data_IF_836939263732
#
_entry.id   IF_836939263732
#
_cell.length_a   1.000
_cell.length_b   1.000
_cell.length_c   1.000
_cell.angle_alpha   90.00
_cell.angle_beta   90.00
_cell.angle_gamma   90.00
#
_symmetry.space_group_name_H-M   'P 1'
#
loop_
_entity.id
_entity.type
_entity.pdbx_description
1 polymer ?
#
# COMPACT_ATOMS: atom_id res chain seq x y z
N UNK A 1 -2.28 20.15 -11.25
CA UNK A 1 -2.45 20.26 -9.86
C UNK A 1 -1.78 21.65 -9.08
N UNK A 2 -0.75 22.30 -9.34
CA UNK A 2 -0.12 23.40 -8.91
C UNK A 2 -0.81 24.60 -9.26
N UNK A 3 -1.62 24.79 -10.21
CA UNK A 3 -1.69 25.88 -11.12
C UNK A 3 -3.36 26.28 -9.89
N UNK A 4 -3.85 24.76 -9.85
CA UNK A 4 -5.41 25.03 -9.22
C UNK A 4 -5.10 25.32 -8.09
N UNK A 5 -4.02 24.73 -7.03
CA UNK A 5 -3.54 24.93 -5.70
C UNK A 5 -3.34 26.26 -5.43
N UNK A 6 -2.56 27.60 -6.49
CA UNK A 6 -2.33 28.50 -6.45
C UNK A 6 -3.29 29.61 -6.66
N UNK A 7 -4.57 29.19 -7.21
CA UNK A 7 -5.62 29.83 -7.00
C UNK A 7 -6.58 29.11 -5.92
N UNK A 8 -7.16 28.34 -5.79
CA UNK A 8 -7.10 27.64 -4.17
C UNK A 8 -6.87 26.34 -3.42
N UNK A 9 -5.82 27.52 -2.41
CA UNK A 9 -4.57 26.33 -1.68
C UNK A 9 -5.54 25.37 -0.74
N UNK A 10 -6.50 25.77 -1.14
CA UNK A 10 -7.74 24.72 0.17
C UNK A 10 -8.29 23.54 -0.63
N UNK A 11 -8.28 23.39 -1.96
CA UNK A 11 -8.88 22.66 -2.66
C UNK A 11 -8.18 21.34 -1.90
N UNK A 12 -9.39 20.28 -1.38
CA UNK A 12 -8.87 19.38 -0.94
C UNK A 12 -8.67 18.05 -2.28
N UNK A 13 -9.28 18.04 -3.31
CA UNK A 13 -9.46 16.96 -4.14
C UNK A 13 -8.02 17.11 -5.15
N UNK A 14 -7.56 18.84 -5.30
CA UNK A 14 -6.62 19.38 -6.43
C UNK A 14 -5.20 18.52 -5.06
N UNK A 15 -5.29 18.90 -4.15
CA UNK A 15 -3.88 18.38 -2.66
C UNK A 15 -3.94 16.59 -2.45
N UNK A 16 -5.20 16.15 -2.69
CA UNK A 16 -5.33 14.64 -2.62
C UNK A 16 -4.58 14.24 -4.17
N UNK A 17 -5.05 14.38 -5.17
CA UNK A 17 -5.01 13.88 -6.86
C UNK A 17 -3.27 14.63 -7.00
N UNK A 18 -2.75 15.87 -6.46
CA UNK A 18 -1.44 15.61 -6.35
C UNK A 18 -0.70 14.52 -5.32
N UNK A 19 -1.54 14.82 -4.11
CA UNK A 19 -0.33 13.10 -3.31
C UNK A 19 -0.42 12.13 -4.44
N UNK A 20 -1.82 11.48 -5.30
CA UNK A 20 -1.27 10.69 -6.09
C UNK A 20 -0.53 10.39 -6.92
N UNK A 21 -0.36 11.61 -7.78
CA UNK A 21 0.64 11.56 -8.63
C UNK A 21 1.96 11.90 -7.99
N UNK A 22 2.44 12.65 -7.33
CA UNK A 22 3.98 11.95 -6.57
C UNK A 22 4.20 10.80 -5.74
N UNK A 23 2.78 10.01 -5.56
CA UNK A 23 3.11 8.47 -5.26
C UNK A 23 3.12 7.72 -6.47
N UNK A 24 2.80 7.39 -7.31
CA UNK A 24 2.64 6.94 -8.80
C UNK A 24 4.39 7.48 -9.40
N UNK A 25 4.63 8.46 -9.23
CA UNK A 25 6.21 8.98 -9.50
C UNK A 25 7.43 8.69 -7.94
N UNK A 26 6.52 7.23 -7.15
CA UNK A 26 7.85 7.20 -6.33
C UNK A 26 8.15 8.14 -4.85
N UNK A 27 7.31 9.65 -5.34
CA UNK A 27 7.90 10.60 -4.32
C UNK A 27 6.92 10.56 -2.95
N UNK A 28 7.18 9.70 -2.50
CA UNK A 28 6.36 9.14 -1.23
C UNK A 28 6.42 9.97 -0.32
N UNK A 29 7.45 9.81 0.52
CA UNK A 29 7.47 11.86 1.48
C UNK A 29 6.56 12.96 1.01
N UNK A 30 7.04 13.19 -0.40
CA UNK A 30 5.94 14.73 -0.88
C UNK A 30 4.52 14.09 -0.86
N UNK A 31 4.47 12.49 -1.22
CA UNK A 31 3.10 12.30 -1.44
C UNK A 31 2.21 12.48 0.31
N UNK A 32 2.65 11.83 0.70
CA UNK A 32 2.68 12.01 2.50
C UNK A 32 2.44 13.29 2.90
N UNK A 33 3.23 14.20 2.46
CA UNK A 33 2.98 15.47 2.98
C UNK A 33 1.83 16.06 2.36
N UNK A 34 1.76 15.60 0.97
CA UNK A 34 0.46 16.42 0.36
C UNK A 34 -1.23 15.46 1.33
N UNK A 35 -0.87 14.81 1.38
CA UNK A 35 -2.55 14.06 2.14
C UNK A 35 -2.16 14.41 3.19
N UNK A 36 -1.24 14.60 4.37
CA UNK A 36 -1.37 15.81 5.62
C UNK A 36 -2.15 16.72 5.65
N UNK A 37 -1.89 17.87 4.18
CA UNK A 37 -2.56 18.99 3.86
C UNK A 37 -3.77 18.64 3.77
N UNK A 38 -4.14 17.87 2.79
CA UNK A 38 -5.44 17.44 2.67
C UNK A 38 -6.52 17.21 3.83
N UNK A 39 -6.00 16.03 4.45
CA UNK A 39 -6.20 15.94 6.28
C UNK A 39 -6.28 17.09 6.79
N UNK A 40 -5.40 18.04 7.28
CA UNK A 40 -5.60 19.71 7.63
C UNK A 40 -6.81 20.15 7.60
N UNK A 41 -7.28 20.46 6.22
CA UNK A 41 -8.06 20.75 5.32
C UNK A 41 -9.80 19.77 6.07
N UNK A 42 -9.38 18.50 5.67
CA UNK A 42 -10.62 17.58 5.93
C UNK A 42 -10.09 16.27 6.58
N UNK A 43 -10.29 16.50 7.81
CA UNK A 43 -9.78 15.15 8.60
C UNK A 43 -10.38 14.19 9.00
N UNK A 44 -11.10 13.90 8.35
CA UNK A 44 -12.09 12.93 8.36
C UNK A 44 -12.22 12.24 7.13
N UNK A 45 -11.61 12.75 6.26
CA UNK A 45 -11.47 12.50 4.26
C UNK A 45 -10.70 10.52 4.23
N UNK A 46 -11.52 9.91 4.27
CA UNK A 46 -11.18 8.61 3.89
C UNK A 46 -10.38 8.35 3.05
N UNK A 47 -10.42 9.13 1.76
CA UNK A 47 -9.18 8.51 0.86
C UNK A 47 -7.91 9.44 0.94
N UNK A 48 -8.14 10.49 1.66
CA UNK A 48 -6.60 10.80 1.90
C UNK A 48 -5.85 10.09 3.12
N UNK A 49 -6.47 9.51 4.01
CA UNK A 49 -6.07 8.42 4.59
C UNK A 49 -5.76 6.87 3.98
N UNK A 50 -6.88 6.72 3.06
CA UNK A 50 -6.38 5.29 2.52
C UNK A 50 -4.88 5.64 1.35
N UNK A 51 -4.77 6.65 0.90
CA UNK A 51 -3.65 6.91 -0.04
C UNK A 51 -2.14 7.18 0.52
N UNK A 52 -2.18 7.44 1.98
CA UNK A 52 -0.90 8.18 3.07
C UNK A 52 -1.13 6.80 3.61
N UNK A 53 -1.74 6.09 3.43
CA UNK A 53 -1.65 4.34 4.66
C UNK A 53 -0.86 3.85 3.04
N UNK A 54 -1.18 3.97 1.71
CA UNK A 54 -0.39 3.23 0.81
C UNK A 54 1.19 3.54 0.68
N UNK A 55 1.45 4.94 0.53
CA UNK A 55 2.22 5.42 0.74
C UNK A 55 3.73 5.35 1.93
N UNK A 56 2.80 5.20 3.10
CA UNK A 56 3.45 4.84 4.31
C UNK A 56 3.93 2.99 4.08
N UNK A 57 3.02 2.63 3.55
CA UNK A 57 3.49 1.16 3.25
C UNK A 57 4.49 0.85 1.95
N UNK A 58 4.34 1.95 1.12
CA UNK A 58 5.79 1.80 -0.21
C UNK A 58 7.10 2.34 0.36
N UNK A 59 6.93 2.79 1.91
CA UNK A 59 8.27 2.96 2.70
C UNK A 59 8.64 2.45 3.92
N UNK A 60 7.97 1.48 3.87
CA UNK A 60 8.25 0.00 4.85
C UNK A 60 7.92 0.80 6.05
N UNK A 61 7.00 2.01 6.35
CA UNK A 61 6.75 2.16 7.70
C UNK A 61 5.14 1.66 7.95
N UNK A 62 5.40 0.10 8.57
CA UNK A 62 4.65 -0.29 8.81
C UNK A 62 2.80 0.06 9.50
N UNK A 63 3.74 0.89 11.17
CA UNK A 63 2.84 1.31 11.86
C UNK A 63 1.85 2.29 11.62
N UNK A 64 2.71 3.11 10.75
CA UNK A 64 2.04 3.99 10.05
C UNK A 64 0.95 4.03 9.01
N UNK A 65 1.05 2.97 8.45
CA UNK A 65 0.38 2.63 7.29
C UNK A 65 -0.97 1.75 7.41
N UNK A 66 -0.68 1.19 9.44
CA UNK A 66 -1.51 0.70 10.44
C UNK A 66 -2.95 1.62 10.40
N UNK A 67 -1.75 2.30 11.32
CA UNK A 67 -2.59 3.41 12.10
C UNK A 67 -4.07 4.06 10.97
N UNK A 68 -3.27 4.63 9.28
CA UNK A 68 -3.67 4.90 8.08
C UNK A 68 -5.15 4.28 8.29
N UNK A 69 -4.80 2.85 7.72
CA UNK A 69 -5.88 1.83 7.11
C UNK A 69 -7.10 1.79 8.23
N UNK A 70 -6.30 2.17 9.70
CA UNK A 70 -7.51 1.58 11.14
C UNK A 70 -8.25 2.94 11.22
N UNK A 71 -8.12 4.09 10.81
CA UNK A 71 -8.08 5.26 10.44
C UNK A 71 -10.23 5.35 9.37
N UNK A 72 -9.33 4.53 8.03
CA UNK A 72 -10.27 4.37 6.43
C UNK A 72 -10.85 3.76 7.14
N UNK A 73 -11.21 2.44 8.22
CA UNK A 73 -12.41 1.55 8.46
C UNK A 73 -12.75 1.95 9.27
N UNK A 74 -12.79 2.96 10.45
CA UNK A 74 -13.27 3.73 11.34
C UNK A 74 -14.61 4.19 10.20
N UNK A 75 -14.07 5.32 9.87
CA UNK A 75 -14.88 6.42 8.37
C UNK A 75 -15.44 5.89 7.73
N UNK A 76 -15.06 4.58 6.91
CA UNK A 76 -15.54 3.82 5.81
C UNK A 76 -15.83 2.37 6.29
N UNK A 77 -16.50 1.19 6.67
CA UNK A 77 -16.61 0.08 7.23
C UNK A 77 -16.45 -0.50 6.08
N UNK A 78 -17.26 -0.51 4.82
CA UNK A 78 -17.28 -0.63 3.76
C UNK A 78 -16.54 -0.79 2.68
N UNK A 79 -15.28 -0.29 3.09
CA UNK A 79 -13.89 -0.23 2.43
C UNK A 79 -13.12 -1.86 2.57
N UNK A 80 -13.56 -2.57 1.61
CA UNK A 80 -12.91 -4.01 1.40
C UNK A 80 -11.50 -3.89 1.41
N UNK A 81 -10.86 -2.72 0.65
CA UNK A 81 -9.33 -2.68 0.38
C UNK A 81 -8.77 -2.28 1.34
N UNK A 82 -9.17 -2.00 2.68
CA UNK A 82 -8.78 -0.95 3.88
C UNK A 82 -8.69 -2.30 4.85
N UNK A 83 -9.66 -2.89 4.82
CA UNK A 83 -9.77 -3.84 5.89
C UNK A 83 -8.62 -4.92 5.32
N UNK A 84 -8.77 -5.23 4.20
CA UNK A 84 -7.58 -6.62 3.50
C UNK A 84 -5.99 -5.96 4.25
N UNK A 85 -5.68 -4.27 3.94
CA UNK A 85 -4.49 -4.06 3.73
C UNK A 85 -4.11 -4.09 5.45
N UNK A 86 -5.13 -3.43 5.88
CA UNK A 86 -4.62 -3.73 7.74
C UNK A 86 -4.58 -4.74 8.16
N UNK A 87 -5.17 -6.03 7.40
CA UNK A 87 -4.78 -7.58 7.85
C UNK A 87 -3.61 -7.89 7.22
N UNK A 88 -3.21 -7.59 6.05
CA UNK A 88 -1.98 -7.68 5.55
C UNK A 88 -1.19 -7.24 6.18
N UNK A 89 -0.97 -6.11 6.96
CA UNK A 89 -0.21 -5.36 8.14
C UNK A 89 0.07 -6.22 9.75
N UNK A 90 -1.20 -6.54 9.68
CA UNK A 90 -0.96 -7.13 11.11
C UNK A 90 -0.42 -8.52 11.21
N UNK A 91 -0.51 -9.75 9.53
CA UNK A 91 0.28 -10.58 9.27
C UNK A 91 1.58 -10.24 9.24
N UNK A 92 1.99 -8.89 8.43
CA UNK A 92 3.83 -8.72 8.93
C UNK A 92 3.83 -8.57 10.16
N UNK A 93 3.36 -7.79 10.65
CA UNK A 93 3.69 -7.67 11.92
C UNK A 93 3.42 -8.87 13.08
N UNK A 94 2.94 -9.64 12.85
CA UNK A 94 2.96 -11.22 13.46
C UNK A 94 1.47 -11.15 15.07
N UNK A 95 0.85 -9.64 14.46
CA UNK A 95 -0.42 -9.75 15.47
C UNK A 95 -1.67 -11.08 14.66
N UNK A 96 -1.31 -12.05 14.52
CA UNK A 96 -2.69 -13.43 13.96
C UNK A 96 -4.05 -13.18 13.88
N UNK A 97 -4.23 -13.06 15.09
CA UNK A 97 -5.64 -12.53 15.17
C UNK A 97 -6.38 -11.72 14.32
N UNK A 98 -5.74 -10.21 15.10
CA UNK A 98 -6.29 -8.65 14.18
C UNK A 98 -6.01 -9.04 12.70
N UNK A 99 -5.34 -9.64 12.08
CA UNK A 99 -5.25 -10.21 10.77
C UNK A 99 -6.50 -10.85 10.29
N UNK A 100 -7.04 -12.04 11.32
CA UNK A 100 -7.86 -12.36 10.90
C UNK A 100 -8.89 -11.99 10.79
N UNK A 101 -9.52 -11.46 11.89
CA UNK A 101 -10.52 -10.65 11.85
C UNK A 101 -10.99 -9.23 11.09
N UNK A 102 -9.58 -8.55 10.77
CA UNK A 102 -9.50 -7.39 9.37
C UNK A 102 -9.61 -8.65 8.32
N UNK A 103 -9.49 -9.89 8.07
CA UNK A 103 -10.25 -10.53 6.24
C UNK A 103 -11.14 -10.94 7.06
N UNK A 104 -11.90 -11.26 7.89
CA UNK A 104 -13.33 -11.52 8.09
C UNK A 104 -14.10 -10.38 7.68
N UNK A 105 -13.77 -9.23 8.61
CA UNK A 105 -14.14 -7.77 7.93
C UNK A 105 -14.39 -7.68 6.71
N UNK A 106 -13.27 -7.81 5.42
CA UNK A 106 -13.46 -7.64 4.44
C UNK A 106 -14.08 -8.87 3.87
N UNK A 107 -14.38 -9.90 4.21
CA UNK A 107 -15.42 -11.33 3.46
C UNK A 107 -16.46 -11.01 4.41
N UNK A 108 -17.06 -10.18 4.91
CA UNK A 108 -18.16 -10.53 5.22
C UNK A 108 -18.93 -8.96 4.23
N UNK A 109 -18.23 -8.22 3.76
CA UNK A 109 -18.64 -7.34 2.94
C UNK A 109 -18.39 -7.99 0.97
N UNK A 110 -17.34 -8.38 1.10
CA UNK A 110 -17.39 -9.32 -0.64
C UNK A 110 -16.42 -10.71 0.07
N UNK A 111 -17.68 -11.86 0.02
CA UNK A 111 -17.13 -13.18 0.50
C UNK A 111 -16.38 -13.93 -0.60
N UNK A 112 -16.87 -13.14 -1.67
CA UNK A 112 -16.01 -13.86 -2.99
C UNK A 112 -14.39 -13.26 -3.06
N UNK A 113 -13.62 -12.59 -2.66
CA UNK A 113 -12.46 -11.69 -2.29
C UNK A 113 -11.47 -12.89 -2.05
N UNK A 114 -10.51 -13.19 -3.59
CA UNK A 114 -9.82 -14.44 -3.35
C UNK A 114 -8.56 -14.71 -2.90
N UNK A 115 -7.84 -13.21 -2.57
CA UNK A 115 -6.79 -12.16 -2.23
C UNK A 115 -6.97 -12.18 -0.53
N UNK A 116 -7.88 -12.16 0.20
CA UNK A 116 -8.26 -12.44 1.32
C UNK A 116 -8.67 -13.68 2.01
N UNK A 117 -9.03 -14.63 1.20
CA UNK A 117 -9.45 -16.11 1.82
C UNK A 117 -7.67 -16.18 1.27
N UNK A 118 -7.18 -16.27 0.45
CA UNK A 118 -5.46 -16.78 0.87
C UNK A 118 -5.02 -16.10 1.81
N UNK A 119 -5.24 -14.68 2.16
CA UNK A 119 -4.46 -14.27 3.14
C UNK A 119 -5.04 -14.62 4.58
N UNK A 120 -6.21 -14.60 4.65
CA UNK A 120 -6.83 -15.93 6.01
C UNK A 120 -6.43 -16.87 6.51
N UNK A 121 -6.54 -17.89 5.11
CA UNK A 121 -6.08 -19.01 5.61
C UNK A 121 -4.52 -18.95 5.38
N UNK A 122 -2.95 -18.61 5.07
CA UNK A 122 -2.06 -17.97 5.75
C UNK A 122 -2.11 -17.66 6.98
N UNK A 123 -2.91 -16.52 7.96
CA UNK A 123 -3.02 -16.42 9.18
C UNK A 123 -3.26 -17.93 10.10
N UNK A 124 -4.32 -18.59 9.64
CA UNK A 124 -4.70 -19.80 10.15
C UNK A 124 -3.66 -20.51 10.35
N UNK A 125 -2.85 -20.88 9.15
CA UNK A 125 -1.64 -21.92 9.43
C UNK A 125 -0.69 -21.67 10.31
N UNK A 126 -0.87 -20.15 10.60
CA UNK A 126 0.85 -19.54 11.30
C UNK A 126 0.45 -20.09 12.85
N UNK A 127 -0.95 -19.90 13.30
CA UNK A 127 -1.50 -20.12 14.65
C UNK A 127 -1.68 -22.12 14.38
N UNK A 128 -1.30 -22.58 13.92
CA UNK A 128 -1.94 -24.08 13.69
C UNK A 128 -3.37 -24.41 13.41
N UNK A 129 -4.26 -23.37 13.58
CA UNK A 129 -5.56 -23.73 13.04
C UNK A 129 -5.87 -24.27 11.69
N UNK A 130 -5.48 -25.54 11.52
CA UNK A 130 -5.61 -26.70 9.90
C UNK A 130 -6.88 -26.26 9.10
N UNK A 131 -7.65 -26.81 10.01
CA UNK A 131 -9.19 -27.05 9.47
C UNK A 131 -9.89 -25.67 9.13
N UNK A 132 -9.60 -24.45 9.77
CA UNK A 132 -10.19 -23.17 8.77
C UNK A 132 -8.78 -22.88 7.87
N UNK A 133 -8.19 -23.01 8.08
CA UNK A 133 -6.95 -22.92 7.12
C UNK A 133 -7.84 -23.92 5.53
N UNK A 134 -8.10 -25.30 5.96
CA UNK A 134 -8.42 -25.80 4.60
C UNK A 134 -9.97 -25.51 3.62
N UNK A 135 -10.99 -24.87 5.27
CA UNK A 135 -11.65 -24.37 5.04
C UNK A 135 -11.56 -23.06 3.90
N UNK A 136 -10.90 -22.34 4.03
CA UNK A 136 -10.40 -20.91 3.58
C UNK A 136 -10.11 -21.10 2.19
N UNK A 137 -9.38 -22.47 2.19
CA UNK A 137 -8.38 -22.91 0.58
C UNK A 137 -9.55 -23.67 -0.04
N UNK A 138 -10.68 -24.18 0.53
CA UNK A 138 -12.05 -25.00 -0.41
C UNK A 138 -12.43 -23.44 -0.93
N UNK A 139 -13.10 -22.71 -0.15
CA UNK A 139 -13.39 -21.35 -0.34
C UNK A 139 -12.90 -20.59 -2.04
N UNK A 140 -11.54 -20.72 -1.56
CA UNK A 140 -10.73 -19.77 -2.29
C UNK A 140 -10.71 -20.84 -3.69
N UNK A 141 -10.54 -21.82 -3.67
CA UNK A 141 -10.33 -22.94 -4.67
C UNK A 141 -11.76 -22.97 -5.47
N UNK A 142 -13.20 -22.49 -4.70
CA UNK A 142 -14.57 -22.39 -5.52
C UNK A 142 -14.64 -21.32 -6.43
N UNK A 143 -13.54 -20.78 -5.92
CA UNK A 143 -13.94 -18.80 -6.47
C UNK A 143 -13.21 -19.41 -7.86
N UNK A 144 -11.64 -19.35 -7.34
CA UNK A 144 -10.69 -19.13 -8.62
C UNK A 144 -9.20 -20.62 -8.04
N UNK A 145 -9.98 -21.55 -8.77
CA UNK A 145 -8.75 -22.72 -9.16
C UNK A 145 -7.24 -22.02 -9.28
N UNK A 146 -7.18 -21.55 -9.66
CA UNK A 146 -5.63 -20.80 -10.58
C UNK A 146 -5.03 -20.30 -9.75
N UNK A 147 -5.66 -19.47 -8.84
CA UNK A 147 -5.17 -18.24 -7.86
C UNK A 147 -3.83 -18.64 -7.20
N UNK A 148 -3.46 -19.83 -6.83
CA UNK A 148 -2.62 -19.92 -6.35
C UNK A 148 -1.25 -20.32 -7.22
N UNK A 149 -1.33 -20.72 -8.68
CA UNK A 149 -0.71 -20.73 -9.74
C UNK A 149 -0.36 -19.64 -9.85
N UNK A 150 -1.36 -18.97 -10.42
CA UNK A 150 -1.09 -16.93 -10.81
C UNK A 150 -0.01 -16.73 -10.19
N UNK A 151 0.08 -16.51 -9.02
CA UNK A 151 0.86 -16.49 -7.57
C UNK A 151 2.17 -17.07 -7.64
N UNK A 152 1.87 -19.01 -8.04
CA UNK A 152 3.97 -19.02 -8.31
C UNK A 152 4.32 -18.43 -9.62
N UNK A 153 3.28 -18.00 -10.48
CA UNK A 153 3.92 -17.78 -12.08
C UNK A 153 4.95 -16.23 -11.55
N UNK A 154 4.05 -15.62 -10.75
CA UNK A 154 4.71 -14.35 -10.48
C UNK A 154 5.66 -14.42 -9.46
N UNK A 155 5.94 -15.07 -8.83
CA UNK A 155 6.98 -15.40 -8.04
C UNK A 155 6.25 -15.13 -6.77
N UNK A 156 5.36 -14.42 -6.40
CA UNK A 156 4.68 -14.06 -5.01
C UNK A 156 3.88 -14.31 -3.86
N UNK A 157 3.87 -16.02 -4.67
CA UNK A 157 3.16 -17.02 -3.49
C UNK A 157 3.66 -17.67 -2.45
N UNK A 158 2.81 -16.82 -0.98
CA UNK A 158 3.42 -17.63 -0.17
C UNK A 158 3.97 -18.79 0.23
N UNK A 159 5.04 -19.65 0.65
CA UNK A 159 5.34 -21.44 0.83
C UNK A 159 4.22 -21.40 2.31
N UNK A 160 2.93 -22.12 1.65
CA UNK A 160 2.09 -22.67 2.42
C UNK A 160 1.90 -24.32 1.94
N UNK A 161 2.34 -25.17 3.03
CA UNK A 161 2.66 -26.51 2.32
C UNK A 161 0.75 -27.13 2.17
N UNK A 162 1.29 -28.01 1.30
CA UNK A 162 0.30 -29.13 0.41
C UNK A 162 -0.73 -29.86 1.44
N UNK A 163 0.29 -30.53 2.26
CA UNK A 163 -0.38 -31.12 3.52
C UNK A 163 -0.55 -30.88 4.79
N UNK A 164 -1.15 -30.36 5.76
CA UNK A 164 -1.08 -29.88 6.69
C UNK A 164 -1.12 -31.07 7.86
N UNK A 165 0.42 -31.17 8.18
CA UNK A 165 0.66 -32.08 9.04
C UNK A 165 0.88 -31.45 10.38
N UNK A 166 0.06 -31.57 11.78
CA UNK A 166 0.10 -31.30 13.13
C UNK A 166 1.56 -31.07 13.93
N UNK A 167 2.19 -31.96 13.28
CA UNK A 167 3.80 -31.94 13.79
C UNK A 167 5.06 -31.73 12.91
N UNK A 168 4.25 -31.06 12.06
CA UNK A 168 5.29 -30.23 11.33
C UNK A 168 5.76 -28.94 12.06
N UNK A 169 6.98 -28.37 12.58
CA UNK A 169 7.58 -27.72 13.23
C UNK A 169 8.28 -26.91 12.37
N UNK A 170 7.52 -26.24 10.92
CA UNK A 170 8.64 -25.35 10.56
C UNK A 170 8.31 -23.49 10.45
N UNK A 171 9.60 -23.18 10.86
CA UNK A 171 9.68 -22.22 11.50
C UNK A 171 9.79 -21.14 10.23
N UNK A 172 8.88 -20.33 9.93
CA UNK A 172 8.68 -19.27 8.89
C UNK A 172 9.84 -18.48 8.71
N UNK A 173 10.39 -18.53 7.17
CA UNK A 173 11.64 -18.17 7.00
C UNK A 173 11.49 -16.49 7.91
N UNK A 174 12.20 -16.15 8.57
CA UNK A 174 12.47 -14.32 8.70
C UNK A 174 12.55 -13.30 7.53
N UNK A 175 13.19 -14.13 6.57
CA UNK A 175 13.28 -13.29 5.46
C UNK A 175 12.06 -12.35 4.47
N UNK A 176 11.01 -13.55 5.22
CA UNK A 176 9.70 -13.05 3.99
C UNK A 176 9.12 -11.75 5.26
N UNK A 177 9.47 -11.65 6.78
CA UNK A 177 8.95 -10.78 6.92
C UNK A 177 9.74 -10.06 8.14
N UNK A 178 9.98 -8.62 8.30
CA UNK A 178 10.58 -7.90 9.19
C UNK A 178 9.87 -7.66 10.67
N UNK A 179 10.59 -9.19 11.21
CA UNK A 179 10.18 -8.44 12.69
C UNK A 179 11.12 -7.35 13.20
N UNK A 180 11.06 -7.37 14.13
CA UNK A 180 12.13 -5.33 14.82
C UNK A 180 13.60 -5.96 14.84
N UNK A 181 13.69 -7.04 14.35
CA UNK A 181 15.45 -7.55 14.56
C UNK A 181 15.76 -6.71 12.87
N UNK A 182 14.92 -7.20 11.65
CA UNK A 182 15.62 -6.81 10.74
C UNK A 182 15.50 -5.17 10.18
N UNK A 183 16.49 -4.59 10.05
CA UNK A 183 17.28 -3.39 9.20
C UNK A 183 17.56 -4.13 7.85
N UNK A 184 16.61 -4.06 6.67
CA UNK A 184 17.76 -4.23 5.38
C UNK A 184 18.74 -3.25 5.46
N UNK A 185 19.79 -3.86 4.98
CA UNK A 185 20.83 -2.58 4.54
C UNK A 185 20.44 -1.92 3.50
N UNK A 186 19.42 -2.49 2.30
CA UNK A 186 18.73 -1.53 1.55
C UNK A 186 17.68 -0.85 1.85
N UNK A 187 17.09 -0.37 3.10
CA UNK A 187 16.55 0.89 3.65
C UNK A 187 17.16 1.85 2.86
N UNK A 188 16.30 2.72 2.11
CA UNK A 188 16.49 3.92 1.97
C UNK A 188 16.60 4.73 3.19
N UNK A 189 17.88 4.81 3.94
CA UNK A 189 17.34 5.44 5.23
C UNK A 189 16.63 7.08 5.29
N UNK A 190 15.91 7.34 6.15
CA UNK A 190 15.15 8.19 6.18
C UNK A 190 16.07 9.86 6.06
N UNK A 191 16.13 10.09 5.16
CA UNK A 191 17.27 11.50 5.44
C UNK A 191 16.53 12.27 6.30
N UNK A 192 15.62 12.41 6.82
CA UNK A 192 15.27 13.44 7.78
C UNK A 192 15.68 13.28 9.16
N UNK A 193 16.31 12.26 9.55
CA UNK A 193 17.18 11.40 10.88
C UNK A 193 18.44 12.00 10.55
N UNK A 194 19.33 11.47 9.44
CA UNK A 194 20.45 12.48 8.99
C UNK A 194 20.62 13.76 9.18
N UNK A 195 20.13 14.37 8.35
CA UNK A 195 19.65 15.90 8.57
C UNK A 195 20.25 16.27 9.88
N UNK A 196 19.20 15.79 10.72
CA UNK A 196 18.95 16.32 12.36
C UNK A 196 20.17 15.93 12.80
N UNK A 197 21.25 14.94 12.66
CA UNK A 197 22.23 14.20 13.18
C UNK A 197 23.37 14.61 12.49
N UNK A 198 23.72 15.44 11.27
CA UNK A 198 24.87 16.03 10.77
C UNK A 198 24.65 17.36 10.86
N UNK A 199 23.74 18.49 10.83
CA UNK A 199 23.18 19.85 12.00
C UNK A 199 24.57 19.85 13.50
N UNK A 200 24.03 18.41 13.75
CA UNK A 200 24.39 18.73 14.95
C UNK A 200 25.98 19.00 15.51
N UNK A 201 26.31 18.03 14.09
CA UNK A 201 27.68 17.84 14.14
C UNK A 201 28.67 18.56 13.17
N UNK A 202 28.29 19.90 12.46
CA UNK A 202 28.48 20.84 11.81
C UNK A 202 28.91 22.28 11.68
N UNK A 203 29.30 22.49 13.15
CA UNK A 203 29.69 23.75 13.65
C UNK A 203 31.09 23.29 13.50
N UNK A 204 31.92 23.52 12.44
CA UNK A 204 33.23 24.28 12.65
C UNK A 204 33.84 23.82 10.93
N UNK A 205 33.82 24.54 9.98
CA UNK A 205 35.08 24.86 9.20
C UNK A 205 34.25 25.93 8.15
N UNK A 206 35.01 27.36 7.79
CA UNK A 206 35.06 28.05 6.78
C UNK A 206 36.05 27.08 5.59
N UNK A 207 35.65 28.20 3.83
CA UNK A 207 36.38 27.59 3.26
C UNK A 207 36.49 27.36 2.34
N UNK A 208 36.18 28.60 0.95
CA UNK A 208 36.77 28.55 -0.45
C UNK A 208 35.85 27.38 -1.62
N UNK A 209 36.46 28.36 -2.73
CA UNK A 209 35.98 28.48 -3.75
C UNK A 209 35.91 27.46 -4.77
N UNK A 210 35.32 27.20 -6.20
CA UNK A 210 35.85 26.67 -7.80
C UNK A 210 34.66 26.54 -8.53
N UNK A 211 34.88 26.72 -9.61
CA UNK A 211 34.14 26.85 -10.97
C UNK A 211 34.23 25.75 -12.23
N UNK A 212 33.31 25.33 -12.90
CA UNK A 212 33.25 25.14 -14.10
C UNK A 212 32.80 23.50 -14.49
N UNK A 213 32.01 23.52 -15.36
CA UNK A 213 31.98 22.65 -17.21
C UNK A 213 30.84 21.18 -17.09
N UNK A 214 30.08 22.02 -17.75
CA UNK A 214 29.92 21.34 -19.06
C UNK A 214 30.41 19.63 -19.65
N UNK A 215 29.70 19.20 -20.74
CA UNK A 215 28.57 18.86 -21.56
C UNK A 215 28.11 17.64 -22.28
N UNK A 216 26.95 17.75 -22.60
CA UNK A 216 26.46 16.68 -24.08
C UNK A 216 26.78 15.16 -23.82
N UNK A 217 26.09 14.41 -24.80
CA UNK A 217 24.96 14.20 -25.85
C UNK A 217 24.03 13.23 -25.95
N UNK A 218 22.57 13.17 -26.28
CA UNK A 218 21.93 12.85 -26.99
C UNK A 218 22.05 11.37 -27.43
N UNK A 219 20.45 10.78 -27.09
CA UNK A 219 19.58 10.81 -28.62
C UNK A 219 18.34 9.30 -28.38
N UNK A 220 17.22 9.92 -28.80
CA UNK A 220 16.32 9.34 -29.72
C UNK A 220 15.94 7.94 -29.12
N UNK A 221 14.39 7.31 -29.34
CA UNK A 221 13.15 7.71 -29.82
C UNK A 221 12.30 6.24 -29.74
N UNK A 222 10.67 6.75 -29.92
CA UNK A 222 10.04 5.94 -30.55
C UNK A 222 8.78 5.64 -28.87
N UNK A 223 7.72 6.30 -28.63
CA UNK A 223 6.46 6.31 -29.77
C UNK A 223 5.51 5.15 -29.61
N UNK A 224 4.59 5.90 -28.64
CA UNK A 224 2.98 6.21 -29.17
C UNK A 224 2.52 7.04 -28.33
N UNK A 225 1.73 7.97 -28.08
CA UNK A 225 0.59 8.58 -27.12
C UNK A 225 -0.66 8.31 -28.17
N UNK A 226 -1.49 8.16 -27.32
CA UNK A 226 -3.28 9.00 -27.92
C UNK A 226 -3.93 8.71 -26.54
N UNK A 227 -4.84 10.16 -26.77
CA UNK A 227 -6.11 10.67 -25.85
C UNK A 227 -6.97 10.93 -27.04
N UNK A 228 -8.17 10.94 -26.69
CA UNK A 228 -9.44 10.73 -25.82
C UNK A 228 -10.45 10.48 -26.86
N UNK A 229 -11.70 9.98 -26.15
CA UNK A 229 -13.16 10.48 -26.97
C UNK A 229 -14.25 10.86 -25.55
N UNK A 230 -14.83 12.12 -25.87
CA UNK A 230 -15.95 12.21 -26.05
C UNK A 230 -17.02 12.33 -26.97
N UNK A 231 -18.46 12.03 -26.65
CA UNK A 231 -20.13 12.25 -27.39
C UNK A 231 -20.32 10.91 -27.62
N UNK A 232 -21.30 10.27 -27.11
CA UNK A 232 -22.82 10.57 -27.12
C UNK A 232 -23.96 10.15 -26.29
N UNK A 233 -24.87 10.78 -25.49
CA UNK A 233 -25.97 11.03 -25.75
C UNK A 233 -26.70 10.20 -23.69
N UNK A 234 -27.04 10.84 -22.77
CA UNK A 234 -28.26 10.94 -22.20
C UNK A 234 -28.34 9.73 -21.37
N UNK A 235 -27.64 9.56 -20.18
CA UNK A 235 -28.82 9.28 -19.08
C UNK A 235 -28.43 10.07 -17.43
N UNK A 236 -29.52 10.67 -17.00
CA UNK A 236 -29.93 11.45 -15.89
C UNK A 236 -29.31 10.33 -14.32
N UNK A 237 -28.64 10.98 -14.14
CA UNK A 237 -28.64 11.26 -12.47
C UNK A 237 -29.12 9.57 -11.91
N UNK A 238 -28.05 9.17 -11.11
CA UNK A 238 -27.79 8.58 -9.81
C UNK A 238 -26.62 8.62 -8.90
N UNK A 239 -25.78 9.75 -8.48
CA UNK A 239 -24.75 9.82 -7.11
C UNK A 239 -24.15 8.79 -6.72
N UNK A 240 -23.94 7.65 -7.47
CA UNK A 240 -22.45 6.83 -6.86
C UNK A 240 -21.72 7.33 -7.65
N UNK A 241 -20.19 7.61 -6.71
CA UNK A 241 -18.95 7.77 -7.07
C UNK A 241 -18.59 6.02 -6.54
N UNK A 242 -18.40 5.69 -7.73
CA UNK A 242 -17.74 4.60 -7.76
C UNK A 242 -15.85 4.31 -7.65
N UNK A 243 -15.45 5.07 -6.90
CA UNK A 243 -14.05 5.18 -6.44
C UNK A 243 -13.54 4.22 -7.00
N UNK A 244 -13.03 3.65 -8.38
CA UNK A 244 -12.08 2.34 -8.45
C UNK A 244 -11.05 2.31 -7.95
N UNK A 245 -11.23 1.61 -6.44
CA UNK A 245 -9.34 1.63 -5.89
C UNK A 245 -8.66 0.11 -6.42
N UNK A 246 -7.84 0.12 -7.45
CA UNK A 246 -7.06 -0.78 -8.12
C UNK A 246 -6.37 -2.02 -6.98
N UNK A 247 -7.06 -2.97 -7.07
CA UNK A 247 -6.27 -4.04 -6.09
C UNK A 247 -4.95 -4.30 -6.84
N UNK A 248 -3.93 -4.80 -5.79
CA UNK A 248 -2.24 -4.62 -5.98
C UNK A 248 -1.94 -6.09 -7.31
N UNK A 249 -2.75 -6.90 -7.34
CA UNK A 249 -2.97 -7.70 -8.85
C UNK A 249 -3.33 -7.01 -10.23
N UNK A 250 -4.04 -5.75 -9.81
CA UNK A 250 -4.10 -4.72 -11.25
C UNK A 250 -3.18 -4.16 -11.91
N UNK A 251 -2.02 -4.63 -12.74
CA UNK A 251 -1.24 -4.59 -13.59
C UNK A 251 -1.31 -4.88 -15.05
#
# INVERSE_FOLDING_TARGET
YDGILKLDPTNVDAINNKGFALAKMERYQEAIASYDKALEQSPDNPAAWYFKGCAYFAISSNNAALDCFSKVVQLKPDCITAWYNRGYLYNVMGDVNESINSYDSALAINPTAPSALYNKRFAHYRIKEYEEASISKAQLNAIDPDFEAALQNRGTRIFIPKTYEGNLDYPLPARWYGGEEYVPENVSINMTEIAQQVNNTSSKREGDSGSAGETTDESNDTGYWYIPNEENEENEDEGYENWYVPEPDEA
#
